data_IF_275394209210
#
_entry.id   IF_275394209210
#
_cell.length_a   1.000
_cell.length_b   1.000
_cell.length_c   1.000
_cell.angle_alpha   90.00
_cell.angle_beta   90.00
_cell.angle_gamma   90.00
#
_symmetry.space_group_name_H-M   'P 1'
#
loop_
_entity.id
_entity.type
_entity.pdbx_description
1 polymer ?
#
# COMPACT_ATOMS: atom_id res chain seq x y z
N UNK A 1 4.42 -3.76 52.38
CA UNK A 1 4.37 -4.54 51.32
C UNK A 1 3.82 -3.89 49.91
N UNK A 2 4.00 -2.27 49.69
CA UNK A 2 3.27 -1.92 48.60
C UNK A 2 4.65 -2.15 47.11
N UNK A 3 6.17 -1.78 47.70
CA UNK A 3 7.39 -1.67 47.12
C UNK A 3 7.83 -2.79 45.95
N UNK A 4 6.86 -4.57 46.43
CA UNK A 4 7.61 -5.60 45.32
C UNK A 4 7.06 -5.70 44.32
N UNK A 5 6.15 -4.91 44.31
CA UNK A 5 4.99 -5.32 42.73
C UNK A 5 5.52 -4.68 41.95
N UNK A 6 6.13 -3.12 41.92
CA UNK A 6 6.83 -2.31 40.84
C UNK A 6 8.04 -3.04 40.09
N UNK A 7 8.66 -3.56 40.90
CA UNK A 7 9.79 -3.92 40.70
C UNK A 7 10.02 -5.23 39.88
N UNK A 8 9.07 -5.79 40.22
CA UNK A 8 8.70 -7.71 39.61
C UNK A 8 8.37 -6.81 38.02
N UNK A 9 7.25 -5.95 37.78
CA UNK A 9 6.77 -5.67 36.43
C UNK A 9 8.49 -4.66 35.43
N UNK A 10 9.22 -4.35 36.17
CA UNK A 10 10.55 -3.87 35.26
C UNK A 10 11.66 -4.94 34.87
N UNK A 11 11.22 -5.75 35.84
CA UNK A 11 12.23 -7.54 35.70
C UNK A 11 11.86 -8.15 34.27
N UNK A 12 10.33 -8.38 34.21
CA UNK A 12 9.36 -8.96 33.12
C UNK A 12 9.36 -8.30 32.13
N UNK A 13 9.97 -6.86 32.05
CA UNK A 13 9.95 -5.72 30.72
C UNK A 13 11.03 -6.01 30.11
N UNK A 14 12.59 -6.60 30.64
CA UNK A 14 13.91 -6.88 30.04
C UNK A 14 14.14 -8.45 29.54
N UNK A 15 13.58 -9.51 30.35
CA UNK A 15 13.98 -10.70 30.01
C UNK A 15 12.91 -11.38 30.19
N UNK A 16 12.23 -11.55 28.69
CA UNK A 16 10.80 -12.72 29.30
C UNK A 16 11.06 -13.80 28.73
N UNK A 17 12.14 -14.31 28.91
CA UNK A 17 12.27 -15.63 28.81
C UNK A 17 13.08 -17.03 29.74
N UNK A 18 13.42 -16.34 30.74
CA UNK A 18 13.49 -17.37 31.64
C UNK A 18 12.52 -17.86 33.12
N UNK A 19 11.64 -18.63 32.54
CA UNK A 19 11.22 -19.09 33.73
C UNK A 19 11.66 -20.59 34.09
N UNK A 20 12.01 -20.46 35.13
CA UNK A 20 12.71 -21.63 36.11
C UNK A 20 11.99 -20.83 37.52
N UNK A 21 11.83 -21.99 38.75
CA UNK A 21 11.30 -21.45 39.70
C UNK A 21 12.45 -21.00 40.62
N UNK A 22 13.22 -19.78 40.48
CA UNK A 22 14.21 -19.11 41.54
C UNK A 22 14.02 -19.27 42.86
N UNK A 23 14.60 -19.71 43.42
CA UNK A 23 14.34 -19.90 45.23
C UNK A 23 14.35 -18.57 45.77
N UNK A 24 13.53 -17.63 46.09
CA UNK A 24 12.96 -16.70 47.44
C UNK A 24 13.96 -15.93 47.87
N UNK A 25 14.79 -16.85 48.35
CA UNK A 25 15.99 -16.42 48.95
C UNK A 25 16.95 -16.26 48.28
N UNK A 26 17.34 -16.48 46.87
CA UNK A 26 18.49 -15.97 46.10
C UNK A 26 17.81 -14.93 45.55
N UNK A 27 16.72 -14.64 45.00
CA UNK A 27 16.00 -13.59 44.87
C UNK A 27 16.18 -11.91 45.72
N UNK A 28 16.12 -12.58 47.12
CA UNK A 28 16.33 -11.13 48.00
C UNK A 28 17.78 -10.89 48.22
N UNK A 29 18.58 -12.08 47.94
CA UNK A 29 20.31 -11.74 48.06
C UNK A 29 20.66 -10.88 47.23
N UNK A 30 20.56 -11.14 45.94
CA UNK A 30 20.31 -10.16 44.44
C UNK A 30 19.50 -9.14 44.74
N UNK A 31 18.59 -9.12 44.74
CA UNK A 31 18.08 -7.42 45.52
C UNK A 31 18.70 -6.76 46.38
N UNK A 32 19.17 -6.98 47.60
CA UNK A 32 20.15 -6.70 48.54
C UNK A 32 21.54 -6.08 48.43
N UNK A 33 22.01 -7.36 47.23
CA UNK A 33 23.00 -6.49 46.53
C UNK A 33 23.54 -5.84 45.65
N UNK A 34 22.18 -5.71 44.81
CA UNK A 34 21.85 -4.33 44.01
C UNK A 34 21.15 -3.09 44.71
N UNK A 35 20.44 -2.93 45.78
CA UNK A 35 20.25 -2.09 46.83
C UNK A 35 21.46 -1.23 47.26
N UNK A 36 22.25 -2.22 47.57
CA UNK A 36 23.85 -2.14 48.09
C UNK A 36 24.84 -0.83 47.02
N UNK A 37 24.62 -1.13 45.91
CA UNK A 37 25.85 -0.89 45.30
C UNK A 37 25.15 0.38 44.18
N UNK A 38 24.09 0.83 44.34
CA UNK A 38 23.28 1.99 43.61
C UNK A 38 23.05 3.32 44.72
N UNK A 39 24.04 4.13 44.41
CA UNK A 39 23.34 5.80 45.20
C UNK A 39 22.26 6.48 44.91
N UNK A 40 21.36 6.08 45.65
CA UNK A 40 19.29 6.16 45.29
C UNK A 40 19.28 7.27 44.78
N UNK A 41 20.33 8.31 45.55
CA UNK A 41 20.69 9.96 45.06
C UNK A 41 20.44 10.50 43.99
N UNK A 42 21.16 9.94 43.23
CA UNK A 42 21.50 10.01 41.46
C UNK A 42 20.17 9.66 41.23
N UNK A 43 19.76 8.57 40.97
CA UNK A 43 18.43 7.92 40.47
C UNK A 43 17.36 8.86 40.77
N UNK A 44 17.50 9.69 41.84
CA UNK A 44 15.94 10.47 42.24
C UNK A 44 15.84 12.26 41.31
N UNK A 45 17.30 12.39 41.27
CA UNK A 45 17.31 14.13 40.47
C UNK A 45 17.13 13.33 38.64
N UNK A 46 17.68 12.12 38.31
CA UNK A 46 17.14 11.85 37.13
C UNK A 46 16.09 11.51 36.32
N UNK A 47 15.23 11.09 38.03
CA UNK A 47 13.69 10.45 37.41
C UNK A 47 12.81 11.61 37.69
N UNK A 48 13.39 12.59 38.67
CA UNK A 48 12.47 13.95 38.70
C UNK A 48 12.40 14.34 37.25
N UNK A 49 13.48 14.53 36.75
CA UNK A 49 14.16 15.74 35.60
C UNK A 49 12.97 14.82 34.80
N UNK A 50 12.66 13.18 34.46
CA UNK A 50 12.43 12.79 33.65
C UNK A 50 10.32 12.69 34.00
N UNK A 51 9.99 12.96 35.02
CA UNK A 51 8.79 13.11 35.49
C UNK A 51 8.05 14.53 35.42
N UNK A 52 8.89 15.41 35.40
CA UNK A 52 8.43 16.92 35.40
C UNK A 52 9.01 17.55 33.46
N UNK A 53 9.27 16.15 32.71
CA UNK A 53 9.22 16.76 31.82
C UNK A 53 7.60 16.72 30.72
N UNK A 54 6.90 17.76 30.74
CA UNK A 54 5.38 18.10 30.14
C UNK A 54 5.61 17.53 29.16
N UNK A 55 4.34 16.39 28.93
CA UNK A 55 4.44 15.68 27.68
C UNK A 55 4.05 16.85 26.73
N UNK A 56 5.66 17.00 26.03
CA UNK A 56 5.45 18.30 24.83
C UNK A 56 4.80 17.50 23.90
N UNK A 57 3.63 18.13 23.53
CA UNK A 57 2.49 18.02 22.94
C UNK A 57 3.19 17.62 21.20
N UNK A 58 2.44 16.45 20.53
CA UNK A 58 3.41 15.59 19.60
C UNK A 58 3.37 17.16 18.87
N UNK A 59 4.67 18.00 18.44
CA UNK A 59 4.19 18.61 17.08
C UNK A 59 3.91 18.24 15.88
N UNK A 60 2.90 18.54 15.80
CA UNK A 60 1.92 18.77 14.60
C UNK A 60 3.08 18.73 12.96
N UNK A 61 3.18 17.43 12.53
CA UNK A 61 4.43 17.63 11.61
C UNK A 61 2.93 17.57 10.84
N UNK A 62 2.99 18.89 10.12
CA UNK A 62 1.78 18.89 8.54
C UNK A 62 2.24 17.71 7.66
N UNK A 63 1.27 17.16 7.24
CA UNK A 63 1.30 16.14 6.50
C UNK A 63 0.77 17.19 5.02
N UNK A 64 1.90 16.30 4.00
CA UNK A 64 2.04 17.18 2.67
C UNK A 64 1.80 16.47 1.69
N UNK A 65 0.74 17.21 0.78
CA UNK A 65 0.15 16.41 -0.43
C UNK A 65 1.31 17.30 -1.66
N UNK A 66 1.38 16.89 -2.35
CA UNK A 66 2.13 17.19 -3.73
C UNK A 66 0.82 16.64 -5.12
N UNK A 67 0.91 17.71 -6.02
CA UNK A 67 0.18 17.32 -7.28
C UNK A 67 1.22 17.81 -8.43
N UNK A 68 1.44 16.72 -9.44
CA UNK A 68 2.25 16.79 -10.87
C UNK A 68 0.71 17.21 -11.74
N UNK A 69 0.65 18.21 -12.34
CA UNK A 69 -0.24 18.69 -13.35
C UNK A 69 0.56 18.53 -14.52
N UNK A 70 -0.15 17.39 -15.45
CA UNK A 70 0.28 17.04 -16.89
C UNK A 70 -0.12 17.27 -18.14
N UNK A 71 -0.43 18.12 -18.96
CA UNK A 71 -0.83 19.14 -20.00
C UNK A 71 -1.04 17.88 -20.60
N UNK A 72 -2.31 18.32 -21.36
CA UNK A 72 -2.19 17.30 -23.16
C UNK A 72 -1.12 17.42 -24.14
N UNK A 73 -1.12 18.95 -24.33
CA UNK A 73 -0.18 19.55 -25.10
C UNK A 73 1.40 18.75 -24.81
N UNK A 74 2.25 17.60 -25.45
CA UNK A 74 3.55 17.93 -25.34
C UNK A 74 4.42 18.70 -25.30
N UNK A 75 4.11 19.62 -25.63
CA UNK A 75 4.90 20.92 -26.09
C UNK A 75 4.57 21.94 -24.19
N UNK A 76 3.46 21.93 -23.52
CA UNK A 76 2.99 21.95 -22.58
C UNK A 76 4.03 21.83 -21.16
N UNK A 77 4.49 22.69 -20.20
CA UNK A 77 5.71 22.45 -19.06
C UNK A 77 4.41 21.76 -18.49
N UNK A 78 5.04 20.42 -17.63
CA UNK A 78 4.66 19.91 -16.18
C UNK A 78 4.63 20.97 -15.10
N UNK A 79 3.47 20.36 -14.28
CA UNK A 79 3.61 21.69 -13.40
C UNK A 79 3.38 21.49 -11.97
N UNK A 80 4.26 21.61 -10.94
CA UNK A 80 4.05 20.91 -9.71
C UNK A 80 3.33 21.85 -8.24
N UNK A 81 2.61 21.31 -7.64
CA UNK A 81 2.23 21.67 -6.72
C UNK A 81 2.42 21.22 -5.33
N UNK A 82 2.56 21.84 -4.49
CA UNK A 82 2.69 21.44 -3.28
C UNK A 82 1.93 22.02 -1.76
N UNK A 83 1.32 21.89 -1.32
CA UNK A 83 0.82 22.22 -0.16
C UNK A 83 2.20 23.05 0.49
N UNK A 84 2.99 23.23 0.87
CA UNK A 84 3.99 23.17 1.75
C UNK A 84 4.81 24.49 0.66
N UNK A 85 5.22 25.36 0.97
CA UNK A 85 5.82 26.59 0.28
C UNK A 85 7.60 25.82 -0.10
N UNK A 86 8.12 25.04 0.95
CA UNK A 86 9.28 24.94 0.91
C UNK A 86 9.62 22.90 0.49
N UNK A 87 9.95 23.36 -0.59
CA UNK A 87 10.26 21.90 -1.26
C UNK A 87 11.47 20.98 -0.73
N UNK A 88 12.14 21.36 0.66
CA UNK A 88 13.25 20.72 0.68
C UNK A 88 12.64 19.57 2.47
N UNK A 89 12.58 18.98 2.17
CA UNK A 89 11.51 18.04 2.76
C UNK A 89 12.59 16.45 3.70
N UNK A 90 13.23 17.35 4.13
CA UNK A 90 14.02 16.41 5.12
C UNK A 90 13.58 16.63 6.66
N UNK A 91 13.05 15.50 6.62
CA UNK A 91 12.22 15.09 8.02
C UNK A 91 10.68 15.35 8.11
N UNK A 92 10.06 15.97 6.68
CA UNK A 92 8.19 15.84 6.68
C UNK A 92 7.74 14.87 6.51
N UNK A 93 6.10 14.41 6.72
CA UNK A 93 5.30 13.49 6.88
C UNK A 93 4.74 13.62 5.03
N UNK A 94 5.36 13.09 3.97
CA UNK A 94 4.95 12.95 2.43
C UNK A 94 4.32 12.02 2.84
N UNK A 95 2.71 12.59 2.61
CA UNK A 95 1.37 11.38 2.58
C UNK A 95 1.13 10.86 1.22
N UNK A 96 0.99 11.79 0.46
CA UNK A 96 0.38 11.85 -0.93
C UNK A 96 0.84 12.57 -2.23
N UNK A 97 1.09 11.77 -2.87
CA UNK A 97 1.51 12.21 -4.50
C UNK A 97 0.10 12.18 -5.02
N UNK A 98 -0.57 12.91 -6.15
CA UNK A 98 -1.63 13.08 -7.01
C UNK A 98 -0.76 13.42 -8.36
N UNK A 99 -0.73 12.46 -9.76
CA UNK A 99 -0.50 12.96 -10.85
C UNK A 99 -1.95 12.89 -11.53
N UNK A 100 -2.06 14.22 -12.30
CA UNK A 100 -3.90 14.56 -12.81
C UNK A 100 -3.28 15.41 -13.94
N UNK A 101 -4.09 15.28 -15.32
CA UNK A 101 -4.05 16.28 -15.98
C UNK A 101 -4.19 17.86 -16.02
N UNK A 102 -3.21 18.47 -16.29
CA UNK A 102 -3.91 19.71 -16.39
C UNK A 102 -5.01 20.36 -16.79
N UNK A 103 -5.84 20.62 -15.94
CA UNK A 103 -7.24 21.18 -16.16
C UNK A 103 -7.22 23.01 -16.58
N UNK A 104 -7.89 23.29 -17.31
CA UNK A 104 -8.06 25.23 -17.47
C UNK A 104 -8.43 25.54 -16.02
N UNK A 105 -8.15 25.12 -14.55
CA UNK A 105 -7.91 25.82 -13.29
C UNK A 105 -6.59 26.79 -13.35
N UNK A 106 -6.60 27.74 -12.45
CA UNK A 106 -5.60 28.21 -12.00
C UNK A 106 -5.13 28.18 -10.33
N UNK A 107 -5.35 26.91 -10.21
CA UNK A 107 -4.35 27.05 -8.64
C UNK A 107 -3.29 27.69 -8.27
N UNK A 108 -3.41 28.02 -7.26
CA UNK A 108 -1.83 29.04 -6.50
C UNK A 108 -0.84 28.48 -6.51
N UNK A 109 0.24 28.88 -6.53
CA UNK A 109 1.65 27.96 -6.76
C UNK A 109 2.04 27.07 -7.13
N UNK A 110 1.68 27.18 -8.41
CA UNK A 110 2.35 26.34 -9.24
C UNK A 110 3.70 26.41 -10.10
N UNK A 111 4.32 25.72 -10.11
CA UNK A 111 5.48 25.83 -10.61
C UNK A 111 6.07 25.23 -11.54
N UNK A 112 7.03 25.51 -12.47
CA UNK A 112 7.67 23.92 -13.98
C UNK A 112 8.26 23.03 -13.18
N UNK A 113 7.56 21.95 -12.84
CA UNK A 113 8.56 20.91 -12.32
C UNK A 113 9.83 20.83 -12.81
N UNK A 114 10.79 21.21 -13.81
CA UNK A 114 12.00 21.45 -14.08
C UNK A 114 12.83 22.79 -12.64
N UNK A 115 11.32 23.61 -12.69
CA UNK A 115 12.40 24.65 -12.24
C UNK A 115 12.33 24.34 -10.10
N UNK A 116 11.83 23.41 -9.99
CA UNK A 116 11.92 22.78 -8.98
C UNK A 116 13.05 22.06 -8.52
N UNK A 117 13.71 22.37 -7.47
CA UNK A 117 14.78 22.09 -7.03
C UNK A 117 14.97 20.77 -6.34
N UNK A 118 15.14 19.29 -6.42
CA UNK A 118 14.79 18.67 -5.37
C UNK A 118 16.47 18.41 -5.16
N UNK A 119 16.98 18.21 -3.64
CA UNK A 119 17.83 17.32 -3.24
C UNK A 119 18.08 15.95 -3.17
N UNK A 120 16.98 15.42 -2.97
CA UNK A 120 17.07 14.05 -3.05
C UNK A 120 15.84 13.27 -3.91
N UNK A 121 15.45 11.76 -4.47
CA UNK A 121 14.13 11.71 -4.43
C UNK A 121 12.75 11.80 -3.36
N UNK A 122 11.65 12.81 -4.19
CA UNK A 122 10.64 12.35 -2.63
C UNK A 122 10.13 11.02 -2.46
N UNK A 123 10.00 10.70 -0.88
CA UNK A 123 9.29 9.42 -0.88
C UNK A 123 7.59 9.42 -0.25
N UNK A 124 7.06 9.80 -1.00
CA UNK A 124 5.40 9.57 -0.65
C UNK A 124 4.74 8.29 -0.22
N UNK A 125 3.89 7.93 0.75
CA UNK A 125 3.44 7.28 1.00
C UNK A 125 2.33 6.63 0.24
N UNK A 126 1.51 7.50 -0.18
CA UNK A 126 0.50 7.01 -1.67
C UNK A 126 0.62 7.68 -2.86
N UNK A 127 0.81 6.97 -4.16
CA UNK A 127 0.72 7.60 -5.82
C UNK A 127 -0.57 7.40 -6.08
N UNK A 128 -1.52 8.33 -6.33
CA UNK A 128 -2.52 8.45 -7.43
C UNK A 128 -1.98 9.04 -8.66
N UNK A 129 -2.45 8.16 -9.67
CA UNK A 129 -2.20 8.83 -11.52
C UNK A 129 -4.16 8.57 -11.80
N UNK A 130 -4.25 9.34 -12.40
CA UNK A 130 -5.59 9.49 -12.76
C UNK A 130 -5.56 9.98 -14.40
N UNK A 131 -6.70 9.86 -15.51
CA UNK A 131 -6.78 10.18 -16.29
C UNK A 131 -5.69 11.03 -17.36
N UNK A 132 -4.61 10.64 -17.08
CA UNK A 132 -3.31 10.99 -18.36
C UNK A 132 -3.02 10.59 -19.64
N UNK A 133 -3.40 11.26 -20.37
CA UNK A 133 -2.97 11.12 -21.83
C UNK A 133 -1.20 10.94 -21.99
N UNK A 134 -0.45 11.40 -21.67
CA UNK A 134 0.79 11.19 -21.31
C UNK A 134 1.64 10.86 -20.21
N UNK A 135 2.92 10.87 -19.94
CA UNK A 135 3.62 10.37 -18.47
C UNK A 135 4.66 10.83 -18.42
N UNK A 136 4.88 11.78 -18.01
CA UNK A 136 6.09 12.78 -17.63
C UNK A 136 7.54 11.86 -17.00
N UNK A 137 8.60 12.37 -17.37
CA UNK A 137 9.72 11.83 -16.64
C UNK A 137 9.65 12.26 -14.99
N UNK A 138 10.09 10.97 -14.35
CA UNK A 138 10.17 11.93 -12.71
C UNK A 138 10.93 11.04 -12.22
N UNK A 139 12.53 11.35 -12.41
CA UNK A 139 13.43 10.99 -11.26
C UNK A 139 13.59 11.12 -9.61
N UNK A 140 13.25 12.26 -9.61
CA UNK A 140 12.83 12.97 -8.58
C UNK A 140 11.78 12.31 -7.69
N UNK A 141 11.18 11.18 -8.22
CA UNK A 141 9.97 10.52 -7.11
C UNK A 141 10.69 9.48 -6.87
N UNK A 142 10.64 9.34 -5.59
CA UNK A 142 10.48 7.54 -5.23
C UNK A 142 9.81 6.72 -5.57
N UNK A 143 10.37 4.89 -5.42
CA UNK A 143 9.06 4.13 -6.19
C UNK A 143 8.80 3.36 -5.02
N UNK A 144 9.32 3.37 -3.88
CA UNK A 144 8.25 2.75 -2.82
C UNK A 144 7.10 3.12 -1.99
N UNK A 145 6.09 3.39 -2.35
CA UNK A 145 4.93 3.44 -1.98
C UNK A 145 4.30 2.60 -1.18
N UNK A 146 3.59 2.79 0.26
CA UNK A 146 2.48 1.79 0.94
C UNK A 146 0.94 1.83 -0.23
N UNK A 147 0.79 2.98 -0.79
CA UNK A 147 -0.64 2.63 -1.24
C UNK A 147 -0.34 3.31 -2.76
N UNK A 148 -1.19 2.43 -3.45
CA UNK A 148 -0.98 2.64 -4.87
C UNK A 148 -2.10 3.15 -5.95
N UNK A 149 -2.89 4.01 -6.85
CA UNK A 149 -3.98 4.13 -6.99
C UNK A 149 -3.83 4.11 -8.42
N UNK A 150 -4.28 3.71 -9.62
CA UNK A 150 -4.30 4.18 -11.18
C UNK A 150 -5.87 3.65 -11.65
N UNK A 151 -6.00 5.53 -12.48
CA UNK A 151 -7.61 5.14 -12.71
C UNK A 151 -7.68 5.82 -14.04
N UNK A 152 -8.40 5.09 -15.24
CA UNK A 152 -8.60 5.32 -16.42
C UNK A 152 -7.28 6.22 -16.40
N UNK A 153 -6.65 5.19 -17.26
CA UNK A 153 -5.01 5.35 -18.16
C UNK A 153 -5.49 4.22 -19.14
N UNK A 154 -5.39 5.15 -20.24
CA UNK A 154 -4.87 3.84 -21.83
C UNK A 154 -3.94 4.39 -22.28
N UNK A 155 -2.77 4.58 -21.65
CA UNK A 155 -1.54 5.08 -21.73
C UNK A 155 -0.47 3.92 -22.34
N UNK A 156 0.18 3.94 -23.62
CA UNK A 156 0.90 3.20 -24.13
C UNK A 156 2.86 3.92 -24.24
N UNK A 157 3.19 3.75 -22.92
CA UNK A 157 4.40 4.48 -22.31
C UNK A 157 5.15 4.03 -21.86
N UNK A 158 6.20 3.10 -22.41
CA UNK A 158 7.40 2.57 -21.55
C UNK A 158 7.87 3.02 -20.53
N UNK A 159 8.02 4.63 -20.27
CA UNK A 159 8.48 4.98 -19.22
C UNK A 159 7.15 5.22 -17.97
N UNK A 160 5.95 5.15 -17.94
CA UNK A 160 4.74 4.66 -17.22
C UNK A 160 4.68 3.00 -16.93
N UNK A 161 5.10 2.66 -17.97
CA UNK A 161 5.42 0.79 -17.80
C UNK A 161 6.97 0.71 -16.58
N UNK A 162 7.61 1.43 -16.88
CA UNK A 162 8.64 1.44 -16.71
C UNK A 162 8.77 1.71 -14.77
N UNK A 163 8.27 2.91 -14.89
CA UNK A 163 7.96 3.48 -13.49
C UNK A 163 6.59 2.69 -12.19
N UNK A 164 5.64 2.04 -13.12
CA UNK A 164 4.53 1.29 -12.49
C UNK A 164 5.20 -0.22 -12.02
N UNK A 165 5.94 -0.72 -13.16
CA UNK A 165 6.45 -2.05 -12.84
C UNK A 165 7.64 -2.04 -11.29
N UNK A 166 8.57 -0.88 -11.43
CA UNK A 166 9.18 -0.73 -10.31
C UNK A 166 8.24 -0.42 -9.42
N UNK A 167 7.19 0.63 -9.01
CA UNK A 167 6.26 0.48 -8.27
C UNK A 167 5.56 -0.75 -7.40
N UNK A 168 5.45 -1.40 -8.47
CA UNK A 168 4.62 -2.92 -7.98
C UNK A 168 5.70 -4.18 -7.37
N UNK A 169 6.96 -3.45 -7.57
CA UNK A 169 8.11 -4.32 -6.92
C UNK A 169 8.35 -3.94 -5.19
N UNK A 170 8.08 -2.91 -5.07
CA UNK A 170 8.55 -2.27 -3.77
C UNK A 170 7.98 -3.23 -2.71
N UNK A 171 8.94 -3.36 -1.57
CA UNK A 171 7.94 -4.16 -0.46
C UNK A 171 7.05 -3.45 0.58
N UNK A 172 7.30 -2.05 0.35
CA UNK A 172 6.94 -1.28 1.42
C UNK A 172 4.85 -1.53 1.09
N UNK A 173 4.53 -1.51 -0.36
CA UNK A 173 3.35 -1.56 -1.34
C UNK A 173 2.55 -2.49 -0.23
N UNK A 174 1.57 -1.91 0.49
CA UNK A 174 0.22 -2.39 0.93
C UNK A 174 -1.09 -2.69 0.37
N UNK A 175 -1.12 -1.58 -0.22
CA UNK A 175 -2.49 -1.23 -1.20
C UNK A 175 -2.15 -1.09 -2.72
N UNK A 176 -3.46 -1.74 -3.09
CA UNK A 176 -2.90 -1.88 -4.80
C UNK A 176 -4.29 -1.77 -5.31
N UNK A 177 -4.84 -0.36 -6.08
CA UNK A 177 -6.14 -0.08 -6.67
C UNK A 177 -6.07 0.30 -8.17
N UNK A 178 -6.27 -1.08 -9.16
CA UNK A 178 -6.39 -0.58 -11.02
C UNK A 178 -7.48 -0.10 -11.03
N UNK A 179 -8.42 0.47 -11.88
CA UNK A 179 -9.54 1.43 -12.22
C UNK A 179 -9.50 1.45 -13.70
N UNK A 180 -10.34 0.57 -14.84
CA UNK A 180 -10.09 1.43 -16.45
C UNK A 180 -8.78 1.37 -16.71
N UNK A 181 -8.14 0.77 -16.61
CA UNK A 181 -6.54 0.68 -17.13
C UNK A 181 -6.29 0.01 -17.71
N UNK A 182 -5.32 0.11 -19.29
CA UNK A 182 -4.94 -0.59 -20.11
C UNK A 182 -3.45 -0.55 -19.93
N UNK A 183 -3.22 -2.54 -19.54
CA UNK A 183 -2.27 -3.32 -19.16
C UNK A 183 -1.57 -4.42 -20.21
N UNK A 184 -0.31 -3.49 -20.57
CA UNK A 184 0.80 -4.58 -21.58
C UNK A 184 0.87 -5.48 -20.72
N UNK A 185 1.51 -6.53 -21.46
CA UNK A 185 2.15 -8.38 -21.01
C UNK A 185 3.31 -7.68 -19.75
N UNK A 186 4.08 -6.90 -19.49
CA UNK A 186 5.26 -6.19 -18.72
C UNK A 186 4.44 -5.44 -17.73
N UNK A 187 3.42 -5.21 -17.51
CA UNK A 187 2.48 -4.76 -16.12
C UNK A 187 1.65 -5.79 -15.78
N UNK A 188 1.67 -6.34 -16.59
CA UNK A 188 0.41 -8.07 -16.01
C UNK A 188 1.36 -8.67 -15.34
N UNK A 189 2.23 -9.03 -16.37
CA UNK A 189 3.41 -9.80 -15.71
C UNK A 189 4.15 -9.12 -14.10
N UNK A 190 4.49 -8.15 -14.13
CA UNK A 190 4.84 -6.99 -12.46
C UNK A 190 3.70 -7.26 -11.53
N UNK A 191 2.46 -7.19 -11.91
CA UNK A 191 1.10 -7.03 -11.19
C UNK A 191 1.28 -9.10 -10.68
N UNK A 192 1.13 -10.12 -11.35
CA UNK A 192 0.90 -11.20 -10.92
C UNK A 192 1.96 -11.42 -9.75
N UNK A 193 3.06 -11.00 -10.26
CA UNK A 193 4.72 -11.55 -9.82
C UNK A 193 4.47 -10.81 -7.73
N UNK A 194 4.18 -9.61 -8.13
CA UNK A 194 3.40 -9.31 -7.02
C UNK A 194 2.38 -9.58 -6.35
N UNK A 195 1.33 -9.97 -6.47
CA UNK A 195 0.24 -10.64 -6.42
C UNK A 195 0.45 -11.96 -5.28
N UNK A 196 1.84 -12.77 -6.11
CA UNK A 196 1.88 -13.50 -5.52
C UNK A 196 3.29 -13.47 -4.23
N UNK A 197 3.54 -12.65 -4.20
CA UNK A 197 4.22 -12.53 -2.92
C UNK A 197 3.57 -12.47 -1.66
N UNK A 198 2.11 -12.42 -1.64
CA UNK A 198 1.55 -12.65 -0.30
C UNK A 198 1.39 -11.37 0.60
N UNK A 199 2.13 -10.27 0.10
CA UNK A 199 2.00 -9.34 1.02
C UNK A 199 1.39 -7.85 1.34
N UNK A 200 0.46 -7.58 0.09
CA UNK A 200 0.02 -7.12 -0.04
C UNK A 200 -1.48 -7.19 1.21
N UNK A 201 -2.02 -6.40 1.71
CA UNK A 201 -3.52 -6.28 2.60
C UNK A 201 -4.95 -5.87 1.72
N UNK A 202 -4.81 -4.98 0.80
CA UNK A 202 -5.73 -4.55 -0.20
C UNK A 202 -5.91 -4.44 -1.64
N UNK A 203 -6.27 -5.03 -2.25
CA UNK A 203 -6.09 -5.57 -3.71
C UNK A 203 -7.66 -5.33 -4.50
N UNK A 204 -7.61 -4.06 -5.19
CA UNK A 204 -8.67 -3.93 -6.44
C UNK A 204 -8.63 -3.39 -7.98
N UNK A 205 -8.92 -4.24 -8.62
CA UNK A 205 -8.92 -4.64 -10.04
C UNK A 205 -10.08 -4.31 -10.73
N UNK A 206 -10.49 -3.29 -11.60
CA UNK A 206 -11.75 -2.88 -11.97
C UNK A 206 -11.99 -2.86 -13.38
N UNK A 207 -12.58 -3.49 -14.57
CA UNK A 207 -12.63 -2.83 -15.35
C UNK A 207 -11.23 -2.54 -16.30
N UNK A 208 -10.15 -3.37 -16.13
CA UNK A 208 -8.61 -3.28 -16.48
C UNK A 208 -9.31 -3.89 -17.62
N UNK A 209 -8.31 -3.62 -18.74
CA UNK A 209 -8.36 -4.65 -19.80
C UNK A 209 -6.46 -4.77 -20.42
N UNK A 210 -6.72 -5.68 -21.26
CA UNK A 210 -4.88 -6.24 -21.94
C UNK A 210 -4.65 -5.59 -23.06
N UNK A 211 -3.39 -4.73 -23.17
CA UNK A 211 -3.21 -4.28 -24.72
C UNK A 211 -2.82 -5.55 -25.69
N UNK A 212 -3.72 -5.76 -26.58
CA UNK A 212 -3.52 -6.96 -27.70
C UNK A 212 -3.24 -6.59 -28.72
N UNK A 213 -2.33 -6.82 -29.56
CA UNK A 213 -1.89 -6.69 -31.57
C UNK A 213 -2.81 -7.12 -31.83
N UNK A 214 -4.08 -7.68 -31.68
CA UNK A 214 -5.51 -7.81 -32.19
C UNK A 214 -5.83 -6.80 -32.83
N UNK A 215 -6.09 -6.74 -34.25
CA UNK A 215 -6.92 -5.73 -35.03
C UNK A 215 -7.81 -6.52 -35.26
N UNK A 216 -9.17 -5.66 -34.98
CA UNK A 216 -10.47 -5.65 -35.22
C UNK A 216 -10.84 -4.73 -36.51
N UNK A 217 -11.47 -5.17 -37.44
CA UNK A 217 -12.33 -4.03 -38.77
C UNK A 217 -13.38 -3.71 -38.36
N UNK A 218 -13.64 -2.10 -38.41
CA UNK A 218 -14.37 -1.80 -37.07
C UNK A 218 -15.71 -2.21 -38.47
N UNK A 219 -17.13 -1.53 -38.39
CA UNK A 219 -18.41 -1.13 -39.29
C UNK A 219 -18.06 -0.51 -40.49
N UNK A 220 -17.07 0.88 -40.11
CA UNK A 220 -16.68 1.76 -41.12
C UNK A 220 -15.23 1.27 -41.56
N UNK A 221 -15.02 0.33 -41.80
CA UNK A 221 -13.71 -1.01 -42.33
C UNK A 221 -12.37 -0.12 -41.84
N UNK A 222 -12.37 0.47 -40.55
CA UNK A 222 -11.23 1.10 -39.93
C UNK A 222 -10.72 0.14 -39.11
N UNK A 223 -9.17 -0.63 -39.11
CA UNK A 223 -8.84 -1.56 -37.91
C UNK A 223 -8.40 -1.10 -36.80
N UNK A 224 -8.90 -1.02 -35.39
CA UNK A 224 -8.32 -0.64 -34.47
C UNK A 224 -8.33 -1.96 -33.22
N UNK A 225 -6.89 -1.53 -32.34
CA UNK A 225 -6.82 -2.60 -31.48
C UNK A 225 -8.20 -2.93 -30.71
N UNK A 226 -8.29 -3.94 -30.78
CA UNK A 226 -9.49 -4.69 -29.67
C UNK A 226 -8.69 -5.23 -28.44
N UNK A 227 -8.65 -4.39 -27.05
CA UNK A 227 -8.19 -4.31 -26.12
C UNK A 227 -9.00 -5.60 -25.21
N UNK A 228 -8.76 -6.92 -25.04
CA UNK A 228 -8.71 -7.87 -24.43
C UNK A 228 -9.22 -7.48 -22.87
N UNK A 229 -10.44 -7.91 -21.62
CA UNK A 229 -11.04 -7.72 -20.33
C UNK A 229 -9.47 -8.71 -20.23
N UNK A 230 -8.87 -7.30 -18.76
CA UNK A 230 -8.19 -8.09 -17.84
C UNK A 230 -8.93 -8.97 -16.76
N UNK A 231 -8.91 -10.41 -16.94
CA UNK A 231 -8.84 -11.39 -16.01
C UNK A 231 -7.71 -12.01 -15.22
N UNK A 232 -8.21 -12.66 -14.19
CA UNK A 232 -6.77 -14.00 -13.33
C UNK A 232 -7.50 -14.91 -13.70
N UNK A 233 -6.82 -15.99 -13.67
CA UNK A 233 -6.76 -17.38 -13.58
C UNK A 233 -7.76 -17.69 -12.60
N UNK A 234 -8.98 -18.69 -12.31
CA UNK A 234 -9.97 -18.48 -11.34
C UNK A 234 -8.75 -19.32 -10.12
N UNK A 235 -8.05 -20.39 -10.94
CA UNK A 235 -7.25 -21.12 -10.25
C UNK A 235 -6.11 -20.43 -9.45
N UNK A 236 -6.06 -19.47 -9.97
CA UNK A 236 -4.45 -18.57 -9.42
C UNK A 236 -5.05 -18.03 -7.89
N UNK A 237 -6.09 -17.26 -8.13
CA UNK A 237 -7.08 -16.36 -7.31
C UNK A 237 -7.33 -17.59 -6.34
N UNK A 238 -7.85 -18.43 -6.47
CA UNK A 238 -8.13 -19.26 -5.57
C UNK A 238 -7.09 -19.66 -4.64
N UNK A 239 -5.90 -20.21 -5.14
CA UNK A 239 -4.72 -20.69 -3.80
C UNK A 239 -3.96 -19.34 -3.46
N UNK A 240 -4.11 -18.37 -4.11
CA UNK A 240 -3.64 -17.31 -3.52
C UNK A 240 -4.49 -16.78 -2.32
N UNK A 241 -5.82 -16.91 -1.82
CA UNK A 241 -6.41 -16.98 -0.69
C UNK A 241 -6.66 -17.86 0.11
N UNK A 242 -6.13 -18.99 -0.35
CA UNK A 242 -6.26 -20.14 0.51
C UNK A 242 -4.97 -19.68 1.24
N UNK A 243 -3.56 -19.34 0.50
CA UNK A 243 -2.26 -19.12 1.24
C UNK A 243 -2.44 -17.93 2.08
N UNK A 244 -3.23 -17.20 1.94
CA UNK A 244 -3.14 -16.09 2.58
C UNK A 244 -4.12 -16.03 3.89
N UNK A 245 -5.11 -16.64 3.71
CA UNK A 245 -5.85 -17.36 4.93
C UNK A 245 -5.59 -18.47 5.98
N UNK A 246 -4.63 -18.74 5.56
CA UNK A 246 -4.12 -20.11 5.99
C UNK A 246 -2.77 -19.64 6.68
N UNK A 247 -2.23 -18.57 6.16
CA UNK A 247 -1.29 -18.19 7.15
C UNK A 247 -1.23 -17.81 8.17
N UNK A 248 -0.04 -17.84 9.44
CA UNK A 248 -0.22 -17.57 10.92
C UNK A 248 -0.56 -16.04 11.25
N UNK A 249 -0.39 -14.98 10.38
CA UNK A 249 -0.56 -14.11 10.36
C UNK A 249 -1.29 -12.87 8.87
N UNK A 250 -2.75 -13.51 8.65
CA UNK A 250 -3.31 -13.17 7.17
C UNK A 250 -3.12 -11.64 7.35
N UNK A 251 -2.50 -11.10 6.47
CA UNK A 251 -2.57 -9.80 6.02
C UNK A 251 -3.81 -9.55 5.14
N UNK A 252 -4.10 -10.23 4.41
CA UNK A 252 -4.88 -9.60 3.21
C UNK A 252 -6.18 -9.34 3.95
N UNK A 253 -6.66 -8.25 3.78
CA UNK A 253 -7.98 -7.45 4.72
C UNK A 253 -9.39 -7.62 3.05
N UNK A 254 -8.81 -7.05 2.26
CA UNK A 254 -9.79 -7.12 0.95
C UNK A 254 -9.07 -7.58 -0.68
N UNK A 255 -9.82 -8.51 -1.43
CA UNK A 255 -9.49 -8.97 -2.49
C UNK A 255 -10.87 -8.42 -3.26
N UNK A 256 -10.49 -7.60 -4.49
CA UNK A 256 -11.13 -7.64 -5.34
C UNK A 256 -10.98 -7.66 -6.91
N UNK A 257 -11.51 -8.59 -7.40
CA UNK A 257 -10.59 -9.05 -8.76
C UNK A 257 -11.28 -10.05 -9.54
N UNK A 258 -11.55 -9.51 -10.76
CA UNK A 258 -11.99 -10.33 -12.21
C UNK A 258 -11.59 -11.59 -12.16
N UNK A 259 -11.61 -12.56 -12.88
CA UNK A 259 -11.34 -13.87 -13.14
C UNK A 259 -11.89 -14.71 -14.44
N UNK A 260 -11.21 -15.51 -15.02
CA UNK A 260 -11.54 -15.99 -15.77
C UNK A 260 -11.74 -17.68 -16.31
N UNK A 261 -13.39 -17.75 -15.79
CA UNK A 261 -14.25 -18.62 -14.81
C UNK A 261 -14.38 -18.59 -13.51
N UNK A 262 -15.43 -18.93 -12.79
CA UNK A 262 -16.11 -19.21 -11.47
C UNK A 262 -14.68 -19.90 -10.18
N UNK A 263 -14.61 -18.85 -9.65
CA UNK A 263 -13.82 -19.69 -8.40
C UNK A 263 -14.68 -19.82 -7.17
N UNK A 264 -14.44 -21.75 -7.57
CA UNK A 264 -15.42 -22.35 -6.34
C UNK A 264 -14.31 -22.22 -5.02
N UNK A 265 -14.85 -22.12 -3.82
CA UNK A 265 -14.23 -22.39 -2.35
C UNK A 265 -14.70 -23.15 -1.71
N UNK A 266 -14.38 -24.08 -0.87
CA UNK A 266 -15.23 -24.44 -0.30
C UNK A 266 -15.35 -24.03 1.40
N UNK A 267 -16.43 -24.12 2.16
CA UNK A 267 -16.28 -23.52 3.03
C UNK A 267 -15.73 -24.54 4.18
N UNK A 268 -14.48 -23.72 4.98
CA UNK A 268 -13.41 -23.73 5.37
C UNK A 268 -13.66 -22.67 6.56
N UNK A 269 -13.51 -23.99 8.15
CA UNK A 269 -13.15 -23.52 9.31
C UNK A 269 -11.64 -23.00 9.52
N UNK A 270 -11.22 -21.91 10.10
CA UNK A 270 -9.85 -21.51 10.35
C UNK A 270 -9.98 -21.02 11.28
N UNK A 271 -8.83 -22.28 12.00
CA UNK A 271 -8.46 -22.63 13.46
C UNK A 271 -6.90 -21.35 13.71
N UNK A 272 -6.56 -20.49 12.70
CA UNK A 272 -5.44 -19.94 13.04
C UNK A 272 -6.01 -18.14 13.29
N UNK A 273 -7.36 -18.23 13.30
CA UNK A 273 -8.13 -16.96 13.13
C UNK A 273 -8.40 -16.34 14.75
N UNK A 274 -8.45 -15.33 15.29
CA UNK A 274 -9.37 -15.18 16.32
C UNK A 274 -10.92 -15.42 15.85
N UNK A 275 -11.54 -15.41 16.98
CA UNK A 275 -12.81 -16.15 17.00
C UNK A 275 -13.55 -14.67 16.51
N UNK A 276 -13.32 -13.61 16.80
CA UNK A 276 -13.87 -12.48 16.24
C UNK A 276 -13.89 -12.46 14.73
N UNK A 277 -12.78 -12.80 14.03
CA UNK A 277 -12.69 -12.48 12.55
C UNK A 277 -13.48 -13.63 11.92
N UNK A 278 -14.34 -12.81 10.62
CA UNK A 278 -15.14 -13.79 9.69
C UNK A 278 -14.50 -13.22 8.41
N UNK A 279 -14.08 -14.40 7.12
CA UNK A 279 -13.93 -13.89 5.93
C UNK A 279 -15.43 -14.17 4.97
N UNK A 280 -15.51 -13.07 4.00
CA UNK A 280 -16.60 -13.16 3.40
C UNK A 280 -16.18 -13.50 2.47
N UNK A 281 -16.59 -14.66 1.34
CA UNK A 281 -16.23 -14.64 -0.43
C UNK A 281 -17.88 -13.97 -1.26
N UNK A 282 -17.89 -13.43 -1.83
CA UNK A 282 -19.27 -13.33 -2.72
C UNK A 282 -18.33 -13.49 -4.23
N UNK A 283 -19.07 -14.12 -5.10
CA UNK A 283 -18.57 -14.12 -6.33
C UNK A 283 -20.11 -13.54 -7.37
N UNK A 284 -19.89 -13.06 -8.32
CA UNK A 284 -21.08 -13.06 -9.30
C UNK A 284 -20.46 -12.87 -10.52
N UNK A 285 -21.18 -13.12 -12.01
CA UNK A 285 -21.06 -13.14 -12.56
C UNK A 285 -20.60 -11.24 -12.99
N UNK A 286 -19.84 -10.85 -13.84
CA UNK A 286 -19.34 -9.95 -14.65
C UNK A 286 -19.58 -9.68 -15.87
N UNK A 287 -19.77 -9.00 -16.79
CA UNK A 287 -19.91 -8.05 -18.09
C UNK A 287 -19.04 -7.18 -18.56
N UNK A 288 -18.46 -7.33 -18.52
CA UNK A 288 -17.40 -6.65 -19.58
C UNK A 288 -17.75 -5.71 -20.62
N UNK A 289 -17.87 -4.39 -21.01
CA UNK A 289 -17.93 -3.69 -22.13
C UNK A 289 -17.05 -4.49 -23.36
N UNK A 290 -15.66 -4.62 -22.70
CA UNK A 290 -14.67 -5.27 -24.20
C UNK A 290 -15.33 -6.93 -24.77
N UNK A 291 -15.85 -7.24 -23.51
CA UNK A 291 -16.24 -8.72 -24.16
C UNK A 291 -17.10 -9.30 -24.56
N UNK A 292 -18.19 -8.68 -25.10
CA UNK A 292 -20.09 -8.60 -25.24
C UNK A 292 -19.49 -9.49 -26.66
N UNK A 293 -18.39 -9.49 -27.33
CA UNK A 293 -18.04 -10.59 -28.45
C UNK A 293 -17.24 -11.65 -28.47
N UNK A 294 -16.75 -11.66 -27.01
CA UNK A 294 -15.95 -12.93 -26.96
C UNK A 294 -16.55 -13.94 -26.61
N UNK A 295 -17.80 -14.43 -26.12
CA UNK A 295 -18.38 -15.86 -25.54
C UNK A 295 -17.95 -16.30 -24.33
N UNK A 296 -17.06 -15.58 -23.88
CA UNK A 296 -16.27 -16.14 -22.35
C UNK A 296 -17.35 -15.04 -21.10
N UNK A 297 -17.32 -16.05 -19.95
CA UNK A 297 -18.14 -15.69 -18.80
C UNK A 297 -17.27 -14.96 -17.88
N UNK A 298 -17.08 -13.95 -17.55
CA UNK A 298 -16.43 -13.22 -17.17
C UNK A 298 -16.89 -13.30 -15.30
N UNK A 299 -15.80 -13.64 -14.23
CA UNK A 299 -16.62 -12.96 -12.88
C UNK A 299 -15.85 -12.14 -12.18
N UNK A 300 -16.81 -11.91 -10.99
CA UNK A 300 -15.91 -10.65 -10.14
C UNK A 300 -16.13 -11.45 -8.75
N UNK A 301 -14.67 -11.61 -8.30
CA UNK A 301 -14.59 -12.17 -7.24
C UNK A 301 -13.93 -10.99 -6.01
N UNK A 302 -14.98 -11.05 -4.77
CA UNK A 302 -14.78 -9.73 -3.70
C UNK A 302 -14.62 -10.80 -2.39
N UNK A 303 -13.26 -11.26 -1.86
CA UNK A 303 -13.10 -11.33 -0.60
C UNK A 303 -12.89 -10.21 0.37
N UNK A 304 -13.61 -10.28 1.60
CA UNK A 304 -13.50 -9.04 2.85
C UNK A 304 -13.58 -10.09 4.14
N UNK A 305 -12.14 -9.88 4.90
CA UNK A 305 -11.51 -10.47 6.03
C UNK A 305 -12.58 -9.13 7.32
N UNK A 306 -13.45 -9.43 7.48
CA UNK A 306 -13.97 -8.62 8.29
C UNK A 306 -13.73 -9.04 9.81
N UNK A 307 -13.25 -8.30 10.81
CA UNK A 307 -13.16 -7.93 12.38
C UNK A 307 -14.59 -7.71 12.86
N UNK A 308 -14.81 -8.56 13.42
CA UNK A 308 -16.02 -7.87 14.22
C UNK A 308 -15.14 -7.43 15.98
N UNK A 309 -15.98 -5.94 15.71
CA UNK A 309 -16.41 -5.03 16.30
C UNK A 309 -16.63 -5.46 18.02
#
# INVERSE_FOLDING_TARGET
MLYSHRILSLFNLFMPSIFMPMDIKIFDFILNMVCQSVSLIEVTSSLQKLVMAEPQKPKFVPSICATIHVPSDPKGKVLWQCSDAEVDQEGRNLVMLNIVPCQDITPKNLKPLEEVSFSRPLQFKTLIVNRLERFPELPMIGRNFENLQIMALELRSKQFETFFADCLQSTSLKKLRLSKVLLNKTLSNAFHRRFFKNDLRNVHISECAMDTDKMIETKEGKKKAEPEPFAMKAMFVKRAIEDWVENEAPKLEVLEVSTEGKVEMRQKNLTNLPTNVRAKLKVYEETFSEAKHQNKNFWKLRFDLARKA
#
